data_IF_985205767435
#
_entry.id   IF_985205767435
#
_cell.length_a   1.000
_cell.length_b   1.000
_cell.length_c   1.000
_cell.angle_alpha   90.00
_cell.angle_beta   90.00
_cell.angle_gamma   90.00
#
_symmetry.space_group_name_H-M   'P 1'
#
loop_
_entity.id
_entity.type
_entity.pdbx_description
1 polymer ?
#
# COMPACT_ATOMS: atom_id res chain seq x y z
N UNK A 1 24.95 1.15 -3.73
CA UNK A 1 23.80 1.80 -2.92
C UNK A 1 23.23 1.78 -1.83
N UNK A 2 23.59 0.97 -1.34
CA UNK A 2 23.41 0.36 0.07
C UNK A 2 25.11 1.26 1.25
N UNK A 3 25.17 1.84 2.13
CA UNK A 3 26.51 2.26 2.86
C UNK A 3 26.51 1.62 3.94
N UNK A 4 27.43 0.82 4.45
CA UNK A 4 27.78 -0.03 4.99
C UNK A 4 27.84 0.95 6.90
N UNK A 5 28.51 2.53 6.34
CA UNK A 5 28.71 3.24 7.40
C UNK A 5 27.33 4.02 8.06
N UNK A 6 26.25 4.02 6.75
CA UNK A 6 24.99 4.95 7.55
C UNK A 6 23.78 3.99 7.17
N UNK A 7 23.20 3.69 8.50
CA UNK A 7 22.20 2.80 8.35
C UNK A 7 20.81 3.28 8.28
N UNK A 8 20.76 4.76 8.70
CA UNK A 8 19.66 5.84 8.39
C UNK A 8 18.95 6.15 7.05
N UNK A 9 20.09 6.50 6.06
CA UNK A 9 20.48 6.38 5.11
C UNK A 9 19.59 5.31 4.16
N UNK A 10 19.88 3.79 4.26
CA UNK A 10 19.62 2.70 3.98
C UNK A 10 18.03 2.34 4.52
N UNK A 11 17.71 2.40 5.71
CA UNK A 11 16.41 2.51 6.05
C UNK A 11 15.69 3.79 5.49
N UNK A 12 15.46 4.64 5.07
CA UNK A 12 15.00 5.57 4.27
C UNK A 12 14.98 5.23 2.51
N UNK A 13 16.05 5.31 2.20
CA UNK A 13 15.91 4.01 1.04
C UNK A 13 15.01 3.23 0.77
N UNK A 14 15.00 2.57 1.86
CA UNK A 14 14.25 1.17 1.69
C UNK A 14 12.93 1.49 1.79
N UNK A 15 12.15 2.21 2.91
CA UNK A 15 11.25 2.58 2.64
C UNK A 15 10.55 3.46 1.30
N UNK A 16 11.41 3.80 0.45
CA UNK A 16 11.04 4.83 -0.36
C UNK A 16 10.97 3.73 -1.66
N UNK A 17 11.96 3.32 -1.80
CA UNK A 17 11.61 1.85 -2.89
C UNK A 17 10.95 1.03 -2.61
N UNK A 18 10.21 0.45 -1.35
CA UNK A 18 9.45 -0.31 -0.89
C UNK A 18 7.88 0.36 -1.54
N UNK A 19 7.75 1.63 -1.23
CA UNK A 19 6.41 2.29 -1.76
C UNK A 19 6.67 2.75 -3.23
N UNK A 20 7.70 2.77 -4.04
CA UNK A 20 7.46 3.10 -5.34
C UNK A 20 7.14 1.17 -6.03
N UNK A 21 7.87 0.07 -5.14
CA UNK A 21 7.76 -1.22 -5.82
C UNK A 21 6.04 -1.07 -5.90
N UNK A 22 5.36 -1.42 -4.90
CA UNK A 22 4.48 -1.43 -4.26
C UNK A 22 3.02 -0.48 -4.90
N UNK A 23 3.46 1.15 -5.54
CA UNK A 23 2.21 2.08 -5.61
C UNK A 23 1.95 1.78 -6.87
N UNK A 24 2.28 1.31 -8.03
CA UNK A 24 1.15 0.93 -9.42
C UNK A 24 0.10 -0.07 -8.81
N UNK A 25 0.23 -0.72 -8.52
CA UNK A 25 -0.63 -1.70 -8.03
C UNK A 25 -1.84 -1.32 -7.32
N UNK A 26 -0.98 -0.65 -6.24
CA UNK A 26 -2.40 0.22 -5.42
C UNK A 26 -2.98 1.11 -6.34
N UNK A 27 -2.49 1.93 -7.04
CA UNK A 27 -3.20 2.68 -8.31
C UNK A 27 -4.30 1.95 -8.99
N UNK A 28 -3.42 0.71 -9.65
CA UNK A 28 -4.97 0.14 -10.40
C UNK A 28 -5.80 -0.63 -9.72
N UNK A 29 -5.29 -0.87 -8.34
CA UNK A 29 -6.69 -1.60 -7.64
C UNK A 29 -7.69 -0.56 -7.09
N UNK A 30 -7.03 1.37 -6.94
CA UNK A 30 -7.59 2.34 -6.27
C UNK A 30 -8.90 2.84 -7.32
N UNK A 31 -8.23 2.68 -9.02
CA UNK A 31 -8.76 2.67 -10.22
C UNK A 31 -10.24 1.75 -10.63
N UNK A 32 -9.36 0.65 -10.87
CA UNK A 32 -10.53 -0.34 -11.35
C UNK A 32 -11.50 -0.72 -10.28
N UNK A 33 -11.05 -0.79 -8.84
CA UNK A 33 -12.10 -1.33 -7.36
C UNK A 33 -12.78 0.19 -7.23
N UNK A 34 -12.59 1.48 -7.56
CA UNK A 34 -13.04 2.74 -7.75
C UNK A 34 -14.49 2.29 -8.97
N UNK A 35 -14.16 2.17 -9.78
CA UNK A 35 -15.21 2.29 -11.00
C UNK A 35 -16.55 1.35 -10.79
N UNK A 36 -16.67 0.61 -9.70
CA UNK A 36 -17.60 -0.10 -9.28
C UNK A 36 -17.98 0.67 -8.07
N UNK A 37 -17.47 0.81 -7.21
CA UNK A 37 -17.82 1.05 -5.77
C UNK A 37 -16.53 2.39 -5.40
N UNK A 38 -17.08 3.14 -5.45
CA UNK A 38 -16.03 4.85 -5.28
C UNK A 38 -16.02 4.90 -4.14
N UNK A 39 -17.12 4.52 -2.84
CA UNK A 39 -17.27 4.81 -1.52
C UNK A 39 -16.43 4.28 -0.90
N UNK A 40 -16.72 2.83 -1.30
CA UNK A 40 -15.81 1.76 -0.69
C UNK A 40 -14.17 2.12 -0.85
N UNK A 41 -14.27 2.00 -2.04
CA UNK A 41 -12.30 1.63 -2.35
C UNK A 41 -12.04 2.84 -2.29
N UNK A 42 -12.44 4.75 -1.76
CA UNK A 42 -12.03 5.50 -0.97
C UNK A 42 -11.39 5.24 0.31
N UNK A 43 -11.96 4.50 1.19
CA UNK A 43 -12.40 4.21 2.36
C UNK A 43 -10.81 3.28 2.64
N UNK A 44 -10.99 2.16 1.60
CA UNK A 44 -9.49 1.41 1.98
C UNK A 44 -8.40 1.86 1.23
N UNK A 45 -8.60 2.86 0.15
CA UNK A 45 -7.07 3.73 -0.40
C UNK A 45 -6.67 4.94 0.94
N UNK A 46 -7.49 5.32 1.72
CA UNK A 46 -7.23 6.09 3.10
C UNK A 46 -6.56 5.40 3.85
N UNK A 47 -7.00 3.78 4.23
CA UNK A 47 -6.38 2.60 5.56
C UNK A 47 -5.08 2.46 4.67
N UNK A 48 -4.56 2.26 3.43
CA UNK A 48 -3.69 2.24 2.83
C UNK A 48 -2.56 2.68 2.97
N UNK A 49 -3.00 4.43 2.31
CA UNK A 49 -2.27 5.56 2.77
C UNK A 49 -1.87 6.00 4.06
N UNK A 50 -2.39 5.67 4.74
CA UNK A 50 -2.57 5.80 6.31
C UNK A 50 -1.49 5.07 6.94
N UNK A 51 -1.37 3.62 6.76
CA UNK A 51 -0.29 2.54 6.53
C UNK A 51 1.05 2.92 5.93
N UNK A 52 0.81 3.14 4.42
CA UNK A 52 2.04 3.94 4.06
C UNK A 52 2.89 4.79 4.92
N UNK A 53 2.45 5.59 5.44
CA UNK A 53 2.80 6.62 6.51
C UNK A 53 3.21 6.12 7.86
N UNK A 54 2.61 5.42 8.36
CA UNK A 54 3.51 4.79 9.56
C UNK A 54 4.44 3.95 9.18
N UNK A 55 4.06 3.12 8.46
CA UNK A 55 5.36 2.26 7.62
C UNK A 55 6.82 3.31 7.64
N UNK A 56 6.92 4.32 6.91
CA UNK A 56 7.92 5.18 6.44
C UNK A 56 8.14 5.74 7.94
N UNK A 57 7.55 6.37 8.76
CA UNK A 57 7.60 6.58 10.44
C UNK A 57 8.81 5.69 10.97
N UNK A 58 8.31 4.49 10.33
CA UNK A 58 8.57 3.47 11.03
C UNK A 58 10.18 3.46 11.13
N UNK A 59 10.33 3.29 9.68
CA UNK A 59 11.96 3.33 9.05
C UNK A 59 12.60 4.67 9.55
N UNK A 60 12.15 5.57 9.76
CA UNK A 60 12.60 6.61 10.36
C UNK A 60 13.37 6.51 12.04
N UNK A 61 12.81 5.84 12.63
CA UNK A 61 13.61 5.99 14.23
C UNK A 61 14.62 4.57 13.87
N UNK A 62 14.61 4.24 12.65
CA UNK A 62 16.54 3.83 12.26
C UNK A 62 16.37 2.25 12.66
N UNK A 63 15.39 1.84 13.30
CA UNK A 63 15.26 0.18 13.35
C UNK A 63 13.91 -0.40 12.39
N UNK A 64 14.24 -1.08 11.41
CA UNK A 64 13.55 -1.99 10.39
C UNK A 64 12.79 -2.66 11.48
N UNK A 65 12.67 -3.14 12.24
CA UNK A 65 11.50 -3.68 12.76
C UNK A 65 10.44 -3.45 13.35
N UNK A 66 10.79 -1.74 12.71
CA UNK A 66 9.36 -1.21 13.50
C UNK A 66 8.74 -0.77 12.46
N UNK A 67 8.87 -1.17 11.04
CA UNK A 67 8.20 -1.14 9.78
C UNK A 67 6.41 -1.56 10.19
N UNK A 68 6.57 -2.57 11.11
CA UNK A 68 5.39 -3.55 11.24
C UNK A 68 4.50 -2.32 12.01
N UNK A 69 4.73 -1.94 12.22
CA UNK A 69 3.28 -0.54 12.50
C UNK A 69 2.53 -0.02 11.45
N UNK A 70 2.59 -0.20 10.47
CA UNK A 70 2.27 0.25 9.27
C UNK A 70 1.41 -1.15 8.49
N UNK A 71 1.30 -2.54 9.26
CA UNK A 71 0.19 -3.40 8.55
C UNK A 71 -0.40 -3.64 8.74
N UNK A 72 -1.54 -2.29 9.48
CA UNK A 72 -2.92 -2.14 8.96
C UNK A 72 -3.37 -2.04 7.30
N UNK A 73 -2.55 -1.22 6.95
CA UNK A 73 -2.52 -0.78 5.44
C UNK A 73 -2.68 -1.86 4.61
N UNK A 74 -2.14 -3.04 5.09
CA UNK A 74 -2.88 -4.45 4.52
C UNK A 74 -4.26 -4.36 4.18
N UNK A 75 -5.06 -4.04 5.13
CA UNK A 75 -6.79 -4.35 5.54
C UNK A 75 -7.40 -3.37 3.81
N UNK A 76 -6.86 -2.34 3.74
CA UNK A 76 -6.96 -1.25 2.60
C UNK A 76 -6.72 -2.13 1.24
N UNK A 77 -4.97 -2.61 1.55
CA UNK A 77 -4.94 -2.92 -0.10
C UNK A 77 -5.81 -4.51 -0.44
N UNK A 78 -5.94 -5.12 0.40
CA UNK A 78 -6.60 -6.38 0.55
C UNK A 78 -8.13 -6.35 0.55
N UNK A 79 -9.17 -4.99 0.51
CA UNK A 79 -9.65 -4.19 0.13
C UNK A 79 -10.48 -4.14 -1.37
N UNK A 80 -9.02 -3.35 -1.57
CA UNK A 80 -9.18 -2.96 -2.94
C UNK A 80 -8.93 -4.07 -4.24
N UNK A 81 -8.36 -5.14 -3.56
CA UNK A 81 -8.23 -5.97 -4.46
C UNK A 81 -9.35 -7.00 -4.41
N UNK A 82 -10.35 -6.92 -3.58
CA UNK A 82 -11.67 -7.67 -3.66
C UNK A 82 -12.24 -7.03 -4.44
N UNK A 83 -12.20 -5.51 -4.16
CA UNK A 83 -13.45 -4.37 -5.25
C UNK A 83 -13.03 -4.86 -6.72
N UNK A 84 -11.66 -4.60 -7.00
CA UNK A 84 -11.05 -5.05 -8.32
C UNK A 84 -11.40 -6.19 -8.44
N UNK A 85 -11.39 -7.35 -7.95
CA UNK A 85 -11.96 -8.75 -8.62
C UNK A 85 -13.20 -8.88 -8.61
N UNK A 86 -14.06 -8.29 -7.96
CA UNK A 86 -15.95 -8.13 -7.85
C UNK A 86 -16.61 -7.42 -9.00
N UNK A 87 -15.36 -6.36 -9.34
CA UNK A 87 -15.61 -5.59 -10.80
C UNK A 87 -14.90 -6.60 -11.99
N UNK A 88 -14.13 -7.05 -12.09
CA UNK A 88 -13.80 -8.28 -13.23
C UNK A 88 -15.05 -9.25 -13.66
N UNK A 89 -15.32 -9.56 -12.27
CA UNK A 89 -16.48 -10.64 -12.06
C UNK A 89 -17.67 -10.39 -13.28
N UNK A 90 -18.00 -9.25 -12.55
CA UNK A 90 -19.12 -8.10 -12.85
C UNK A 90 -19.07 -8.06 -15.02
N UNK A 91 -17.93 -7.67 -14.80
CA UNK A 91 -18.17 -7.16 -15.99
C UNK A 91 -17.46 -8.37 -17.14
N UNK A 92 -17.59 -9.64 -16.63
CA UNK A 92 -17.67 -10.70 -17.46
C UNK A 92 -18.72 -11.43 -17.69
N UNK A 93 -20.00 -10.83 -16.48
CA UNK A 93 -21.25 -11.29 -16.51
C UNK A 93 -21.54 -12.81 -15.73
N UNK A 94 -20.33 -12.87 -15.27
CA UNK A 94 -20.47 -14.12 -14.23
C UNK A 94 -21.20 -13.73 -12.73
N UNK A 95 -21.52 -12.70 -12.09
CA UNK A 95 -22.29 -12.21 -11.06
C UNK A 95 -22.96 -10.75 -11.83
#
# INVERSE_FOLDING_TARGET
MYSDKCVEFNCIQRAHQNTLENYPMFLIFLLLGGLQFPRLSSVFGLIYLAGRIVYAHGYYTFDPAKRNRGAFGYIGFFGLLINTVIFGLASTGFI
#
